data_IF_945918580875
#
_entry.id   IF_945918580875
#
_cell.length_a   1.000
_cell.length_b   1.000
_cell.length_c   1.000
_cell.angle_alpha   90.00
_cell.angle_beta   90.00
_cell.angle_gamma   90.00
#
_symmetry.space_group_name_H-M   'P 1'
#
loop_
_entity.id
_entity.type
_entity.pdbx_description
1 polymer ?
#
# COMPACT_ATOMS: atom_id res chain seq x y z
N UNK A 1 -4.31 5.29 -25.70
CA UNK A 1 -3.53 6.42 -26.33
C UNK A 1 -2.81 6.41 -25.39
N UNK A 2 -1.23 6.91 -25.48
CA UNK A 2 -0.48 7.05 -24.84
C UNK A 2 -0.43 8.81 -23.92
N UNK A 3 -0.46 9.04 -22.88
CA UNK A 3 -0.56 10.50 -22.49
C UNK A 3 0.60 11.19 -23.05
N UNK A 4 0.11 12.47 -23.71
CA UNK A 4 0.51 13.32 -24.16
C UNK A 4 1.64 13.69 -23.14
N UNK A 5 3.15 14.25 -23.66
CA UNK A 5 4.03 14.86 -22.71
C UNK A 5 3.79 16.25 -22.43
N UNK A 6 3.10 16.60 -20.67
CA UNK A 6 3.20 17.53 -20.38
C UNK A 6 4.01 18.00 -19.45
N UNK A 7 4.58 19.36 -19.59
CA UNK A 7 5.77 19.65 -18.90
C UNK A 7 5.72 20.66 -17.89
N UNK A 8 4.19 21.43 -17.05
CA UNK A 8 3.00 21.85 -16.42
C UNK A 8 3.87 21.37 -15.20
N UNK A 9 4.17 21.95 -13.76
CA UNK A 9 4.18 21.61 -13.06
C UNK A 9 3.21 22.46 -12.02
N UNK A 10 2.03 22.30 -11.69
CA UNK A 10 1.08 22.82 -10.26
C UNK A 10 1.47 22.63 -9.37
N UNK A 11 1.09 23.51 -8.31
CA UNK A 11 1.33 22.33 -6.78
C UNK A 11 0.30 21.71 -6.35
N UNK A 12 -1.22 22.11 -6.73
CA UNK A 12 -1.72 20.86 -6.65
C UNK A 12 -2.12 19.35 -8.00
N UNK A 13 -1.14 19.53 -8.83
CA UNK A 13 -1.24 18.32 -9.82
C UNK A 13 0.58 17.87 -10.17
N UNK A 14 0.72 16.55 -10.46
CA UNK A 14 1.83 15.76 -10.81
C UNK A 14 1.61 14.73 -11.50
N UNK A 15 1.49 14.97 -12.93
CA UNK A 15 1.24 13.43 -13.70
C UNK A 15 2.76 12.73 -13.72
N UNK A 16 2.81 11.67 -12.64
CA UNK A 16 3.62 10.75 -12.28
C UNK A 16 3.28 9.44 -11.37
N UNK A 17 3.82 8.46 -11.58
CA UNK A 17 3.04 7.29 -11.20
C UNK A 17 3.76 6.99 -9.82
N UNK A 18 2.42 7.63 -8.84
CA UNK A 18 3.23 7.56 -7.31
C UNK A 18 2.72 5.85 -6.95
N UNK A 19 3.89 4.97 -6.40
CA UNK A 19 3.95 3.76 -5.96
C UNK A 19 4.44 3.95 -4.70
N UNK A 20 3.66 3.32 -4.18
CA UNK A 20 3.94 2.84 -2.50
C UNK A 20 4.77 1.53 -2.14
N UNK A 21 5.62 0.78 -1.63
CA UNK A 21 6.14 0.25 -0.89
C UNK A 21 6.39 -0.43 0.68
N UNK A 22 5.18 -0.92 0.49
CA UNK A 22 5.43 -1.61 2.14
C UNK A 22 6.99 -2.13 2.72
N UNK A 23 7.65 -1.90 3.51
CA UNK A 23 9.06 -2.32 3.58
C UNK A 23 8.54 -2.88 5.17
N UNK A 24 7.65 -2.65 5.96
CA UNK A 24 7.35 -3.53 7.00
C UNK A 24 6.14 -3.70 7.25
N UNK A 25 5.59 -5.33 7.14
CA UNK A 25 4.83 -5.93 7.36
C UNK A 25 3.85 -5.64 8.87
N UNK A 26 4.88 -6.08 10.17
CA UNK A 26 4.29 -5.82 11.08
C UNK A 26 4.25 -4.78 11.72
N UNK A 27 3.33 -3.60 12.35
CA UNK A 27 3.48 -2.21 12.70
C UNK A 27 3.02 -2.79 14.43
N UNK A 28 3.01 -1.81 15.44
CA UNK A 28 3.07 -1.81 16.59
C UNK A 28 1.56 -0.74 17.03
N UNK A 29 0.35 -1.30 17.45
CA UNK A 29 -0.91 -0.64 17.83
C UNK A 29 -0.68 -0.50 19.16
N UNK A 30 -0.72 0.43 20.04
CA UNK A 30 -1.28 0.03 21.46
C UNK A 30 -0.06 -0.59 22.58
N UNK A 31 1.19 -0.65 21.50
CA UNK A 31 1.99 -1.68 22.34
C UNK A 31 2.07 -3.28 21.47
N UNK A 32 0.76 -3.87 20.87
CA UNK A 32 0.49 -5.22 20.87
C UNK A 32 0.89 -4.81 18.76
N UNK A 33 2.27 -6.00 18.79
CA UNK A 33 2.65 -5.88 17.45
C UNK A 33 1.02 -6.69 16.27
N UNK A 34 0.54 -6.27 15.23
CA UNK A 34 -0.07 -5.84 14.34
C UNK A 34 0.82 -6.39 13.14
N UNK A 35 -0.13 -6.86 12.39
CA UNK A 35 0.21 -6.83 10.39
C UNK A 35 -0.50 -5.79 10.05
N UNK A 36 0.17 -5.43 8.93
CA UNK A 36 -0.53 -4.02 8.41
C UNK A 36 -2.05 -4.42 7.60
N UNK A 37 -2.30 -5.82 7.12
CA UNK A 37 -3.36 -6.23 6.39
C UNK A 37 -4.38 -6.06 7.28
N UNK A 38 -4.72 -6.69 8.90
CA UNK A 38 -5.66 -6.52 9.67
C UNK A 38 -5.48 -4.86 10.18
N UNK A 39 -5.17 -3.92 10.40
CA UNK A 39 -4.84 -2.72 10.16
C UNK A 39 -5.84 -2.30 9.23
N UNK A 40 -5.25 -2.29 7.98
CA UNK A 40 -5.63 -1.88 6.91
C UNK A 40 -6.75 -2.27 6.55
N UNK A 41 -7.70 -3.33 7.16
CA UNK A 41 -8.95 -4.12 6.68
C UNK A 41 -10.23 -3.61 8.07
N UNK A 42 -9.69 -3.29 8.90
CA UNK A 42 -10.44 -3.11 10.37
C UNK A 42 -11.30 -1.86 9.97
N UNK A 43 -12.45 -1.53 10.38
CA UNK A 43 -12.94 -0.41 9.86
C UNK A 43 -12.83 0.53 11.50
N UNK A 44 -12.17 0.02 12.41
CA UNK A 44 -11.50 1.79 13.00
C UNK A 44 -10.61 1.72 12.53
N UNK A 45 -9.66 0.71 12.67
CA UNK A 45 -8.41 1.00 12.30
C UNK A 45 -7.91 1.58 11.51
N UNK A 46 -8.46 1.32 9.74
CA UNK A 46 -7.88 1.86 9.01
C UNK A 46 -6.94 3.59 8.52
N UNK A 47 -7.54 4.18 9.38
CA UNK A 47 -7.35 5.79 9.62
C UNK A 47 -6.38 5.58 9.66
N UNK A 48 -5.59 4.65 10.48
CA UNK A 48 -3.89 4.74 11.39
C UNK A 48 -3.14 4.55 9.52
N UNK A 49 -3.43 4.11 8.31
CA UNK A 49 -2.87 4.19 7.19
C UNK A 49 -3.20 4.36 5.96
N UNK A 50 -4.53 4.74 6.06
CA UNK A 50 -4.83 5.56 4.92
C UNK A 50 -6.71 6.14 5.16
N UNK A 51 -7.11 7.27 4.93
CA UNK A 51 -7.85 7.87 4.63
C UNK A 51 -9.44 7.16 3.54
N UNK A 52 -8.86 6.49 2.68
CA UNK A 52 -9.79 5.99 1.73
C UNK A 52 -10.69 4.89 2.31
N UNK A 53 -10.77 4.48 3.21
CA UNK A 53 -11.58 3.67 4.53
C UNK A 53 -11.16 2.02 4.49
N UNK A 54 -11.52 0.87 4.78
CA UNK A 54 -11.20 -0.15 4.78
C UNK A 54 -10.79 -0.77 3.43
N UNK A 55 -9.45 -1.15 3.13
CA UNK A 55 -8.65 -1.79 2.22
C UNK A 55 -8.29 -2.92 1.87
N UNK A 56 -8.54 -3.69 0.87
CA UNK A 56 -7.96 -4.80 0.62
C UNK A 56 -6.57 -4.91 0.07
N UNK A 57 -5.60 -5.88 1.03
CA UNK A 57 -4.83 -5.39 0.96
C UNK A 57 -4.48 -6.44 -0.63
N UNK A 58 -4.04 -6.18 -1.49
CA UNK A 58 -3.60 -7.48 -2.51
C UNK A 58 -2.46 -8.11 -2.38
N UNK A 59 -2.16 -8.95 -2.75
CA UNK A 59 -0.88 -9.65 -3.07
C UNK A 59 -0.65 -10.45 -4.07
N UNK A 60 0.05 -10.66 -4.76
CA UNK A 60 0.74 -11.19 -5.97
C UNK A 60 0.92 -13.10 -5.29
N UNK A 61 -0.19 -13.84 -6.23
CA UNK A 61 0.22 -15.18 -5.86
C UNK A 61 1.33 -15.44 -6.17
N UNK A 62 2.06 -15.53 -5.42
CA UNK A 62 4.09 -16.16 -5.52
C UNK A 62 3.62 -17.23 -5.34
N UNK A 63 4.16 -18.07 -6.48
CA UNK A 63 4.30 -19.57 -6.54
C UNK A 63 5.32 -20.05 -5.52
N UNK A 64 5.34 -20.83 -4.38
CA UNK A 64 6.30 -21.65 -4.00
C UNK A 64 7.97 -21.41 -4.35
N UNK A 65 8.54 -21.21 -3.58
CA UNK A 65 9.97 -21.27 -4.52
C UNK A 65 10.51 -22.93 -4.40
N UNK A 66 11.16 -23.13 -5.78
CA UNK A 66 11.12 -24.70 -5.82
C UNK A 66 11.94 -25.24 -4.77
N UNK A 67 11.60 -26.49 -4.00
CA UNK A 67 12.22 -27.16 -3.12
C UNK A 67 13.59 -27.52 -3.30
N UNK A 68 14.71 -26.74 -2.81
CA UNK A 68 15.65 -26.84 -3.42
C UNK A 68 16.29 -28.33 -3.05
N UNK A 69 17.49 -29.03 -3.84
CA UNK A 69 17.86 -30.03 -3.50
C UNK A 69 18.64 -30.30 -2.75
#
# INVERSE_FOLDING_TARGET
PIQPLYVGHVDWYVDYSHGIRLVRRLMRVDGVAMPFERIAADPVLHVLVSDEGPMTVLRYDRPLPPRGR
#
